data_IF_437939676228
#
_entry.id   IF_437939676228
#
_cell.length_a   1.000
_cell.length_b   1.000
_cell.length_c   1.000
_cell.angle_alpha   90.00
_cell.angle_beta   90.00
_cell.angle_gamma   90.00
#
_symmetry.space_group_name_H-M   'P 1'
#
loop_
_entity.id
_entity.type
_entity.pdbx_description
1 polymer ?
#
# COMPACT_ATOMS: atom_id res chain seq x y z
N UNK A 1 -7.78 21.43 -41.87
CA UNK A 1 -6.75 21.62 -40.88
C UNK A 1 -7.04 20.40 -39.42
N UNK A 2 -7.35 19.48 -39.40
CA UNK A 2 -8.18 19.33 -37.72
C UNK A 2 -7.27 19.68 -36.96
N UNK A 3 -8.28 19.95 -36.04
CA UNK A 3 -7.64 20.40 -34.84
C UNK A 3 -7.61 19.20 -33.53
N UNK A 4 -7.16 18.43 -33.93
CA UNK A 4 -6.56 17.38 -32.55
C UNK A 4 -6.65 18.37 -31.11
N UNK A 5 -7.67 18.02 -31.09
CA UNK A 5 -8.29 18.12 -29.43
C UNK A 5 -6.94 17.26 -28.96
N UNK A 6 -5.85 17.55 -28.15
CA UNK A 6 -5.03 16.68 -27.13
C UNK A 6 -5.44 17.02 -25.81
N UNK A 7 -6.35 16.45 -25.13
CA UNK A 7 -7.26 16.15 -23.91
C UNK A 7 -5.65 16.21 -23.06
N UNK A 8 -5.07 17.27 -22.17
CA UNK A 8 -3.77 17.16 -20.79
C UNK A 8 -4.21 15.61 -20.52
N UNK A 9 -5.70 15.47 -19.89
CA UNK A 9 -5.95 14.19 -18.89
C UNK A 9 -6.72 13.10 -19.78
N UNK A 10 -6.84 12.02 -19.30
CA UNK A 10 -7.13 10.82 -20.03
C UNK A 10 -7.92 9.80 -18.87
N UNK A 11 -9.12 10.23 -18.91
CA UNK A 11 -9.58 9.28 -17.47
C UNK A 11 -9.50 7.82 -17.81
N UNK A 12 -8.94 7.02 -16.96
CA UNK A 12 -8.35 5.93 -16.62
C UNK A 12 -9.47 4.62 -16.14
N UNK A 13 -9.16 3.74 -16.44
CA UNK A 13 -10.25 2.53 -15.88
C UNK A 13 -10.91 2.98 -14.10
N UNK A 14 -12.21 3.01 -13.87
CA UNK A 14 -12.93 2.94 -12.78
C UNK A 14 -12.08 2.49 -11.36
N UNK A 15 -12.37 2.62 -10.11
CA UNK A 15 -11.97 1.81 -9.00
C UNK A 15 -13.10 0.86 -8.87
N UNK A 16 -12.25 -0.36 -8.59
CA UNK A 16 -13.51 -1.17 -7.71
C UNK A 16 -14.66 -0.37 -6.83
N UNK A 17 -14.15 0.40 -5.82
CA UNK A 17 -14.35 1.08 -4.66
C UNK A 17 -14.33 2.37 -4.77
N UNK A 18 -14.82 3.50 -3.91
CA UNK A 18 -14.85 4.65 -4.07
C UNK A 18 -14.05 4.71 -2.76
N UNK A 19 -12.87 5.32 -3.23
CA UNK A 19 -11.94 5.77 -1.74
C UNK A 19 -12.00 7.00 -1.27
N UNK A 20 -11.77 8.11 -0.55
CA UNK A 20 -11.38 8.87 -0.14
C UNK A 20 -10.81 9.12 0.95
N UNK A 21 -9.44 10.27 0.77
CA UNK A 21 -8.29 10.24 1.34
C UNK A 21 -7.22 8.79 0.79
N UNK A 22 -7.11 8.13 0.12
CA UNK A 22 -6.60 7.41 0.11
C UNK A 22 -4.75 7.70 -0.07
N UNK A 23 -4.17 6.52 0.44
CA UNK A 23 -2.62 6.74 0.34
C UNK A 23 -2.44 5.97 -0.20
N UNK A 24 -1.32 6.67 -1.50
CA UNK A 24 -1.24 5.68 -3.01
C UNK A 24 0.86 6.01 -2.72
N UNK A 25 1.36 4.36 -3.34
CA UNK A 25 2.54 4.33 -3.11
C UNK A 25 3.04 3.92 -4.33
N UNK A 26 3.80 4.62 -5.16
CA UNK A 26 4.20 3.98 -6.75
C UNK A 26 5.73 2.87 -6.56
N UNK A 27 5.14 2.05 -7.17
CA UNK A 27 6.02 0.93 -7.23
C UNK A 27 6.56 0.09 -8.99
N UNK A 28 7.25 0.61 -9.09
CA UNK A 28 7.45 0.16 -10.79
C UNK A 28 6.04 0.71 -12.00
N UNK A 29 5.50 0.18 -12.41
CA UNK A 29 4.73 0.45 -13.07
C UNK A 29 3.10 0.13 -12.53
N UNK A 30 3.35 -0.10 -11.14
CA UNK A 30 1.88 -0.16 -10.33
C UNK A 30 1.85 1.09 -9.25
N UNK A 31 0.49 1.60 -9.13
CA UNK A 31 0.14 2.23 -8.03
C UNK A 31 -0.68 1.61 -7.00
N UNK A 32 -0.15 1.27 -5.88
CA UNK A 32 -0.40 0.39 -4.68
C UNK A 32 -1.20 1.68 -4.61
N UNK A 33 -2.72 1.46 -3.65
CA UNK A 33 -3.86 2.18 -3.24
C UNK A 33 -3.93 1.69 -1.51
N UNK A 34 -3.74 1.98 -1.04
CA UNK A 34 -3.31 1.57 0.74
C UNK A 34 -4.59 2.10 1.74
N UNK A 35 -5.83 1.69 1.52
CA UNK A 35 -6.86 2.09 2.35
C UNK A 35 -7.27 3.43 1.87
N UNK A 36 -8.28 4.00 2.56
CA UNK A 36 -8.58 4.98 2.87
C UNK A 36 -9.46 5.65 4.13
N UNK A 37 -10.24 6.81 4.01
CA UNK A 37 -11.40 6.75 5.06
C UNK A 37 -12.08 5.93 5.27
N UNK A 38 -12.40 5.02 6.51
CA UNK A 38 -13.51 4.17 6.23
C UNK A 38 -13.03 2.78 5.38
N UNK A 39 -12.30 2.92 4.48
CA UNK A 39 -12.01 2.06 3.54
C UNK A 39 -10.84 0.94 3.86
N UNK A 40 -10.95 0.14 3.96
CA UNK A 40 -10.04 -0.72 4.19
C UNK A 40 -9.38 -1.51 3.18
N UNK A 41 -9.66 -1.84 2.04
CA UNK A 41 -9.58 -2.70 0.92
C UNK A 41 -8.07 -1.76 0.33
N UNK A 42 -7.13 -2.84 -0.18
CA UNK A 42 -6.02 -2.25 -0.91
C UNK A 42 -6.01 -3.14 -2.23
N UNK A 43 -5.78 -2.28 -3.12
CA UNK A 43 -5.55 -2.35 -4.92
C UNK A 43 -4.36 -2.39 -5.42
N UNK A 44 -3.84 -3.09 -6.33
CA UNK A 44 -2.98 -2.49 -7.14
C UNK A 44 -3.29 -2.49 -8.42
N UNK A 45 -3.03 -0.85 -8.81
CA UNK A 45 -3.72 -0.57 -10.33
C UNK A 45 -2.17 -0.44 -11.44
N UNK A 46 -2.18 -1.34 -12.38
CA UNK A 46 -1.16 -1.26 -13.42
C UNK A 46 -1.30 -0.21 -14.47
N UNK A 47 -0.44 0.27 -14.62
CA UNK A 47 -0.35 1.81 -15.19
C UNK A 47 -0.06 1.39 -16.35
N UNK A 48 0.49 0.59 -16.99
CA UNK A 48 0.32 0.26 -18.42
C UNK A 48 -1.00 -0.95 -19.07
N UNK A 49 -1.46 -1.36 -17.99
CA UNK A 49 -2.22 -2.71 -18.55
C UNK A 49 -3.56 -1.76 -18.38
N UNK A 50 -3.61 -1.08 -17.19
CA UNK A 50 -5.17 0.10 -17.26
C UNK A 50 -6.11 -1.08 -16.54
N UNK A 51 -5.61 -1.77 -15.27
CA UNK A 51 -6.10 -2.54 -14.55
C UNK A 51 -5.90 -2.45 -13.18
N UNK A 52 -6.89 -3.09 -12.48
CA UNK A 52 -6.79 -3.13 -10.79
C UNK A 52 -6.53 -4.55 -10.40
N UNK A 53 -6.24 -5.27 -9.79
CA UNK A 53 -6.07 -6.33 -8.92
C UNK A 53 -6.15 -5.95 -7.23
N UNK A 54 -6.87 -6.52 -6.49
CA UNK A 54 -6.93 -6.79 -5.02
C UNK A 54 -5.81 -7.27 -4.16
N UNK A 55 -5.54 -6.93 -3.67
CA UNK A 55 -3.92 -7.08 -2.23
C UNK A 55 -4.40 -7.63 -1.22
N UNK A 56 -5.35 -7.33 -0.56
CA UNK A 56 -5.97 -7.53 0.89
C UNK A 56 -6.51 -6.15 1.46
N UNK A 57 -7.21 -6.52 2.62
CA UNK A 57 -7.88 -5.62 3.79
C UNK A 57 -6.66 -4.92 4.82
N UNK A 58 -7.11 -4.13 5.34
CA UNK A 58 -6.39 -3.99 5.96
C UNK A 58 -6.88 -4.94 7.50
N UNK A 59 -6.49 -5.16 8.89
CA UNK A 59 -7.36 -5.18 9.80
C UNK A 59 -8.75 -5.08 10.30
N UNK A 60 -9.95 -5.68 10.81
CA UNK A 60 -11.00 -5.08 11.08
C UNK A 60 -11.43 -4.53 12.07
N UNK A 61 -10.14 -4.41 12.97
CA UNK A 61 -10.44 -3.81 14.48
C UNK A 61 -9.63 -2.34 14.05
N UNK A 62 -8.78 -2.04 12.88
CA UNK A 62 -8.50 -0.93 12.59
C UNK A 62 -9.53 -0.06 12.05
N UNK A 63 -9.54 1.48 12.68
CA UNK A 63 -10.14 2.12 11.31
C UNK A 63 -9.33 3.67 11.15
N UNK A 64 -9.98 3.29 9.70
CA UNK A 64 -8.74 4.67 9.24
C UNK A 64 -9.50 5.66 8.91
N UNK A 65 -8.60 6.60 9.85
CA UNK A 65 -9.16 8.34 10.15
C UNK A 65 -8.10 8.72 10.51
N UNK A 66 -7.51 8.98 9.02
CA UNK A 66 -5.97 9.98 8.77
C UNK A 66 -5.05 8.93 8.74
N UNK A 67 -4.61 8.29 8.04
CA UNK A 67 -3.05 7.86 7.97
C UNK A 67 -2.18 7.96 6.88
N UNK A 68 -0.71 7.64 7.23
CA UNK A 68 0.42 7.46 6.39
C UNK A 68 0.55 6.11 5.81
N UNK A 69 1.13 6.09 4.45
CA UNK A 69 1.92 4.89 3.85
C UNK A 69 3.08 5.29 3.56
N UNK A 70 4.20 4.57 3.95
CA UNK A 70 5.19 4.99 3.34
C UNK A 70 6.30 3.86 2.69
N UNK A 71 7.14 3.64 1.92
CA UNK A 71 7.92 2.37 1.21
C UNK A 71 9.40 2.73 2.05
N UNK A 72 9.61 1.78 2.87
CA UNK A 72 10.56 1.35 3.46
C UNK A 72 11.91 1.21 2.67
N UNK A 73 13.05 1.87 2.54
CA UNK A 73 14.09 1.21 1.60
C UNK A 73 14.95 0.77 2.08
N UNK A 74 15.55 -0.10 2.10
CA UNK A 74 16.57 -0.82 2.68
C UNK A 74 17.45 -1.02 1.62
N UNK A 75 19.19 -0.33 2.27
CA UNK A 75 20.06 0.20 1.61
C UNK A 75 21.22 -0.19 1.29
N UNK A 76 21.08 -1.41 2.05
CA UNK A 76 22.35 -2.80 2.12
C UNK A 76 21.98 -3.75 0.94
N UNK A 77 20.56 -3.64 0.28
CA UNK A 77 19.92 -4.62 -0.56
C UNK A 77 20.20 -4.05 -2.10
N UNK A 78 21.38 -4.59 -2.79
CA UNK A 78 21.46 -4.01 -4.06
C UNK A 78 20.51 -4.63 -5.21
N UNK A 79 20.37 -5.46 -4.97
CA UNK A 79 19.29 -6.59 -5.75
C UNK A 79 17.75 -5.66 -5.77
N UNK A 80 17.67 -4.65 -4.74
CA UNK A 80 16.53 -4.00 -4.67
C UNK A 80 15.75 -3.25 -5.72
N UNK A 81 16.28 -3.10 -6.55
CA UNK A 81 15.99 -2.36 -7.80
C UNK A 81 15.29 -3.35 -8.71
N UNK A 82 15.55 -4.48 -8.80
CA UNK A 82 14.51 -5.51 -9.71
C UNK A 82 14.00 -6.50 -9.44
N UNK A 83 13.68 -6.46 -7.93
CA UNK A 83 13.00 -7.17 -6.70
C UNK A 83 11.42 -6.37 -6.95
N UNK A 84 10.79 -7.59 -7.23
CA UNK A 84 9.02 -7.15 -7.58
C UNK A 84 8.36 -7.01 -5.79
N UNK A 85 9.61 -6.90 -4.74
CA UNK A 85 9.04 -6.85 -3.58
C UNK A 85 9.53 -5.50 -2.73
N UNK A 86 8.56 -4.55 -2.00
CA UNK A 86 8.89 -3.39 -1.04
C UNK A 86 8.30 -3.89 0.24
N UNK A 87 9.16 -2.60 0.97
CA UNK A 87 8.23 -3.07 2.42
C UNK A 87 7.14 -2.04 2.92
N UNK A 88 6.41 -2.21 3.18
CA UNK A 88 5.16 -0.86 2.86
C UNK A 88 4.95 -0.91 4.80
N UNK A 89 5.46 0.63 5.64
CA UNK A 89 4.58 0.51 6.76
C UNK A 89 3.36 1.79 6.52
N UNK A 90 2.72 1.31 7.38
CA UNK A 90 1.28 1.99 7.40
C UNK A 90 1.09 2.51 8.99
N UNK A 91 0.86 3.48 9.09
CA UNK A 91 0.65 4.05 10.38
C UNK A 91 -0.16 5.43 10.69
N UNK A 92 -0.69 5.31 11.63
CA UNK A 92 -1.83 7.12 11.80
C UNK A 92 -2.92 6.80 12.96
N UNK A 93 -4.01 7.15 12.87
CA UNK A 93 -5.17 7.35 13.44
C UNK A 93 -5.34 8.40 14.08
N UNK A 94 -6.90 9.19 14.30
CA UNK A 94 -7.20 10.10 14.72
C UNK A 94 -7.14 10.33 16.44
N UNK A 95 -6.96 11.28 17.08
CA UNK A 95 -7.20 11.92 18.10
C UNK A 95 -7.87 11.06 18.87
N UNK A 96 -9.04 10.73 18.73
CA UNK A 96 -9.77 9.64 19.70
C UNK A 96 -9.99 8.02 19.29
N UNK A 97 -9.32 7.60 18.31
CA UNK A 97 -8.87 6.59 17.46
C UNK A 97 -7.75 5.50 18.15
N UNK A 98 -8.07 4.46 18.52
CA UNK A 98 -6.49 3.57 18.80
C UNK A 98 -5.20 4.17 17.07
N UNK A 99 -4.25 4.17 17.49
CA UNK A 99 -2.95 4.35 16.82
C UNK A 99 -2.37 3.09 16.38
N UNK A 100 -2.76 2.90 15.45
CA UNK A 100 -1.36 1.75 14.17
C UNK A 100 -0.37 2.08 13.95
N UNK A 101 0.31 0.80 13.84
CA UNK A 101 1.33 0.66 13.02
C UNK A 101 1.60 -0.51 12.52
N UNK A 102 1.65 -0.99 11.46
CA UNK A 102 1.77 -1.89 9.91
C UNK A 102 2.69 -2.02 8.97
N UNK A 103 3.11 -3.44 9.40
CA UNK A 103 4.08 -3.73 7.96
C UNK A 103 3.23 -4.40 6.95
N UNK A 104 3.70 -4.61 5.57
CA UNK A 104 3.29 -5.17 4.95
C UNK A 104 4.67 -5.77 4.24
N UNK A 105 5.10 -6.36 3.56
CA UNK A 105 5.16 -7.34 2.60
C UNK A 105 5.26 -7.64 1.61
N UNK A 106 5.02 -6.21 0.58
CA UNK A 106 4.67 -6.36 -0.86
C UNK A 106 4.92 -7.52 -1.74
N UNK A 107 4.53 -8.11 -2.85
CA UNK A 107 4.94 -8.64 -3.35
C UNK A 107 4.03 -8.15 -5.13
N UNK A 108 4.54 -7.50 -5.73
CA UNK A 108 3.59 -7.57 -7.05
C UNK A 108 2.69 -8.96 -7.45
N UNK A 109 1.13 -8.13 -7.24
CA UNK A 109 0.34 -8.94 -7.95
C UNK A 109 0.26 -9.14 -9.35
N UNK A 110 1.07 -8.78 -9.90
CA UNK A 110 1.29 -9.15 -11.81
C UNK A 110 2.57 -9.97 -12.24
N UNK A 111 3.19 -10.05 -11.37
CA UNK A 111 4.25 -11.23 -11.14
C UNK A 111 4.29 -12.24 -11.73
N UNK A 112 3.20 -12.74 -11.82
CA UNK A 112 3.29 -14.54 -12.41
C UNK A 112 3.34 -14.45 -13.97
N UNK A 113 3.26 -13.10 -14.61
CA UNK A 113 3.33 -12.50 -15.92
C UNK A 113 4.77 -12.83 -16.35
N UNK A 114 5.77 -13.23 -15.42
CA UNK A 114 6.96 -13.40 -15.73
C UNK A 114 8.03 -13.86 -14.64
N UNK A 115 8.03 -15.20 -14.70
CA UNK A 115 9.49 -15.79 -14.34
C UNK A 115 9.68 -15.30 -13.00
N UNK A 116 8.51 -15.81 -11.94
CA UNK A 116 8.96 -15.90 -10.72
C UNK A 116 8.59 -17.36 -10.51
N UNK A 117 9.38 -18.51 -10.12
CA UNK A 117 9.19 -19.56 -9.67
C UNK A 117 7.73 -19.56 -8.45
N UNK A 118 6.95 -19.83 -8.60
CA UNK A 118 5.80 -19.91 -7.56
C UNK A 118 6.26 -20.84 -6.24
N UNK A 119 7.17 -21.25 -6.26
CA UNK A 119 7.95 -22.49 -5.53
C UNK A 119 8.83 -21.33 -4.30
N UNK A 120 9.38 -19.85 -4.99
CA UNK A 120 10.07 -18.89 -3.98
C UNK A 120 9.15 -18.10 -3.00
N UNK A 121 7.32 -18.16 -3.64
CA UNK A 121 6.80 -17.10 -2.55
C UNK A 121 6.33 -18.26 -1.06
N UNK A 122 6.91 -18.44 -0.52
CA UNK A 122 6.76 -19.24 0.69
C UNK A 122 5.53 -18.72 1.54
N UNK A 123 4.38 -19.59 1.50
CA UNK A 123 3.31 -19.08 1.73
C UNK A 123 3.36 -19.13 3.36
N UNK A 124 3.93 -19.55 3.74
CA UNK A 124 4.59 -19.02 4.95
C UNK A 124 5.07 -17.14 5.55
N UNK A 125 5.07 -16.60 4.42
CA UNK A 125 5.48 -15.56 4.95
C UNK A 125 4.20 -14.23 4.73
N UNK A 126 3.43 -14.40 4.75
CA UNK A 126 2.82 -13.97 5.29
C UNK A 126 2.61 -12.53 4.17
N UNK A 127 3.16 -12.47 2.95
CA UNK A 127 3.13 -11.61 1.85
C UNK A 127 2.06 -11.03 1.38
N UNK A 128 1.51 -9.72 1.13
CA UNK A 128 0.81 -8.62 0.40
C UNK A 128 -0.92 -8.55 1.77
N UNK A 129 -0.19 -9.02 3.00
CA UNK A 129 -1.37 -8.63 4.40
C UNK A 129 -0.51 -7.71 5.51
N UNK A 130 -1.10 -6.98 5.68
CA UNK A 130 -0.81 -6.00 7.09
C UNK A 130 -0.83 -6.57 7.97
N UNK A 131 0.56 -6.31 9.05
CA UNK A 131 0.85 -7.33 10.30
C UNK A 131 1.22 -6.05 10.97
N UNK A 132 1.13 -6.30 12.17
CA UNK A 132 1.06 -5.54 13.92
C UNK A 132 3.01 -5.33 13.64
N UNK A 133 3.54 -4.03 13.33
CA UNK A 133 4.90 -3.79 13.13
C UNK A 133 5.57 -4.24 14.87
N UNK A 134 6.16 -5.30 14.74
CA UNK A 134 6.72 -5.29 16.39
C UNK A 134 8.27 -5.29 16.55
N UNK A 135 8.89 -4.91 17.34
CA UNK A 135 9.99 -5.20 17.87
C UNK A 135 10.53 -6.51 17.98
N UNK A 136 11.94 -7.35 18.23
CA UNK A 136 12.38 -8.17 18.57
C UNK A 136 11.94 -9.25 19.32
N UNK A 137 10.80 -9.11 20.20
CA UNK A 137 10.20 -9.99 21.33
C UNK A 137 8.32 -9.66 20.84
N UNK A 138 8.39 -9.52 19.38
CA UNK A 138 7.19 -9.70 19.47
C UNK A 138 6.16 -8.85 19.64
N UNK A 139 6.32 -7.15 20.69
CA UNK A 139 5.53 -6.36 21.14
C UNK A 139 5.37 -5.49 20.18
N UNK A 140 4.02 -5.22 19.69
CA UNK A 140 3.57 -4.10 18.71
C UNK A 140 4.31 -2.78 19.31
N UNK A 141 5.07 -1.93 18.19
CA UNK A 141 5.69 -0.44 18.42
C UNK A 141 4.12 0.50 17.52
N UNK A 142 4.22 1.41 18.23
CA UNK A 142 2.97 2.20 17.84
C UNK A 142 4.01 3.29 17.91
N UNK A 143 3.74 3.82 16.37
CA UNK A 143 3.88 5.68 16.41
C UNK A 143 3.37 6.62 16.61
N UNK A 144 2.89 7.86 17.45
CA UNK A 144 2.19 8.54 17.78
C UNK A 144 1.54 8.47 19.35
N UNK A 145 0.93 9.83 20.15
CA UNK A 145 0.91 9.56 21.31
C UNK A 145 -0.69 9.94 21.26
N UNK A 146 -0.92 9.27 22.48
CA UNK A 146 -2.55 9.49 23.06
C UNK A 146 -2.92 11.26 22.37
N UNK A 147 -3.72 11.22 21.62
CA UNK A 147 -4.34 12.52 21.14
C UNK A 147 -3.98 13.12 19.35
N UNK A 148 -2.58 12.23 19.14
CA UNK A 148 -2.32 13.24 17.99
C UNK A 148 -3.05 12.61 17.01
N UNK A 149 -3.35 13.67 15.80
CA UNK A 149 -4.20 13.67 14.89
C UNK A 149 -3.45 13.61 13.78
N UNK A 150 -3.18 12.27 12.74
CA UNK A 150 -2.68 11.80 11.68
C UNK A 150 -3.39 12.47 10.90
N UNK A 151 -4.39 13.13 10.57
CA UNK A 151 -5.10 13.54 9.08
C UNK A 151 -4.11 14.58 8.25
N UNK A 152 -4.36 13.91 7.12
CA UNK A 152 -3.42 14.96 6.22
C UNK A 152 -1.99 14.79 6.13
N UNK A 153 -1.25 14.06 6.85
CA UNK A 153 0.24 13.52 7.26
C UNK A 153 0.38 12.73 5.93
N UNK A 154 1.82 13.41 5.36
CA UNK A 154 2.34 12.78 4.27
C UNK A 154 3.91 12.47 4.86
N UNK A 155 4.82 11.71 3.46
CA UNK A 155 6.00 11.73 3.67
C UNK A 155 6.46 11.95 2.14
#
# INVERSE_FOLDING_TARGET
MGNQNTASFQTLKDLPNPFHQAQCVLHKHELLICGGYYQRDCYSYHTLKNEYKFICEYPSDIKLCGHCVVKLVDNNNNNSKYSNQITLLSFGGHQYSNKHTLVMKYVSVWSNDNNINENEIDKSNNYNQWLPFTNNRDHPIIIGRYGDCYVGVRA
#
